data_IF_354332063378
#
_entry.id   IF_354332063378
#
_cell.length_a   1.000
_cell.length_b   1.000
_cell.length_c   1.000
_cell.angle_alpha   90.00
_cell.angle_beta   90.00
_cell.angle_gamma   90.00
#
_symmetry.space_group_name_H-M   'P 1'
#
loop_
_entity.id
_entity.type
_entity.pdbx_description
1 polymer ?
#
# COMPACT_ATOMS: atom_id res chain seq x y z
N UNK A 1 -36.38 44.76 30.72
CA UNK A 1 -34.90 44.56 30.61
C UNK A 1 -34.41 43.40 30.24
N UNK A 2 -33.77 43.40 28.89
CA UNK A 2 -32.80 42.20 28.03
C UNK A 2 -31.54 42.31 29.02
N UNK A 3 -31.40 40.95 29.34
CA UNK A 3 -30.26 40.41 29.62
C UNK A 3 -28.95 40.48 28.90
N UNK A 4 -27.88 40.96 28.76
CA UNK A 4 -26.66 41.11 28.89
C UNK A 4 -25.68 39.99 28.53
N UNK A 5 -25.66 39.26 27.37
CA UNK A 5 -24.36 37.67 27.47
C UNK A 5 -23.14 38.48 27.88
N UNK A 6 -22.50 37.74 28.65
CA UNK A 6 -20.99 37.90 29.20
C UNK A 6 -19.89 37.74 27.70
N UNK A 7 -19.74 38.74 26.93
CA UNK A 7 -18.63 38.90 25.89
C UNK A 7 -17.64 38.04 26.57
N UNK A 8 -16.97 37.54 25.57
CA UNK A 8 -15.86 37.06 25.58
C UNK A 8 -14.64 37.46 26.39
N UNK A 9 -14.36 36.93 27.39
CA UNK A 9 -12.95 38.48 28.10
C UNK A 9 -11.45 37.79 27.12
N UNK A 10 -11.09 39.05 26.11
CA UNK A 10 -10.51 38.97 25.60
C UNK A 10 -9.88 39.98 26.28
N UNK A 11 -8.33 39.31 26.75
CA UNK A 11 -7.51 39.56 27.86
C UNK A 11 -6.31 39.64 26.48
N UNK A 12 -6.41 41.68 26.37
CA UNK A 12 -5.66 42.17 25.65
C UNK A 12 -4.09 42.86 27.18
N UNK A 13 -3.32 42.44 26.79
CA UNK A 13 -1.71 43.09 26.68
C UNK A 13 -1.38 44.11 26.43
N UNK A 14 -1.19 45.07 27.30
CA UNK A 14 -0.44 46.17 27.18
C UNK A 14 0.98 46.38 27.07
N UNK A 15 2.00 46.96 25.66
CA UNK A 15 2.85 46.66 25.99
C UNK A 15 3.47 48.43 26.56
N UNK A 16 4.71 48.43 27.24
CA UNK A 16 5.47 49.53 27.53
C UNK A 16 5.43 50.48 26.37
N UNK A 17 4.98 50.56 25.26
CA UNK A 17 5.00 51.49 24.30
C UNK A 17 3.18 52.31 24.19
N UNK A 18 2.49 52.15 25.00
CA UNK A 18 1.20 52.36 24.86
C UNK A 18 0.13 51.54 23.87
N UNK A 19 1.02 50.37 22.89
CA UNK A 19 0.39 49.47 22.27
C UNK A 19 -0.58 48.48 22.60
N UNK A 20 -1.99 48.35 21.79
CA UNK A 20 -2.36 46.93 22.52
C UNK A 20 -2.35 46.36 21.34
N UNK A 21 -1.37 45.41 21.82
CA UNK A 21 -0.97 43.97 20.62
C UNK A 21 -1.66 42.67 20.99
N UNK A 22 -2.14 42.22 20.22
CA UNK A 22 -3.35 40.99 20.86
C UNK A 22 -2.20 40.10 21.01
N UNK A 23 -2.60 39.23 22.63
CA UNK A 23 -1.18 38.35 22.76
C UNK A 23 -1.22 36.79 22.45
N UNK A 24 -1.23 36.42 20.64
CA UNK A 24 -2.09 35.30 20.14
C UNK A 24 -1.24 35.04 19.23
N UNK A 25 0.37 34.68 18.81
CA UNK A 25 1.20 34.78 17.84
C UNK A 25 2.13 33.84 17.74
N UNK A 26 2.59 33.17 18.67
CA UNK A 26 3.24 31.66 18.77
C UNK A 26 2.73 30.78 19.25
N UNK A 27 1.23 30.30 19.54
CA UNK A 27 0.00 29.43 20.02
C UNK A 27 -0.39 29.01 18.57
N UNK A 28 -0.56 29.26 17.93
CA UNK A 28 -1.07 28.91 16.43
C UNK A 28 -0.27 28.49 15.32
N UNK A 29 1.05 28.43 15.22
CA UNK A 29 2.09 28.02 14.86
C UNK A 29 2.26 26.28 15.31
N UNK A 30 2.36 26.68 16.89
CA UNK A 30 2.19 25.28 17.64
C UNK A 30 1.42 24.44 17.38
N UNK A 31 -0.53 25.31 16.80
CA UNK A 31 -1.76 24.69 16.53
C UNK A 31 -1.57 24.24 14.55
N UNK A 32 -0.58 24.78 14.21
CA UNK A 32 -0.79 24.34 12.66
C UNK A 32 0.31 22.96 12.78
N UNK A 33 1.27 22.98 13.50
CA UNK A 33 2.52 21.87 13.49
C UNK A 33 1.58 20.80 14.06
N UNK A 34 0.45 21.02 14.68
CA UNK A 34 -0.10 19.60 15.69
C UNK A 34 -1.06 18.95 14.56
N UNK A 35 -1.98 20.09 13.92
CA UNK A 35 -2.84 19.96 12.91
C UNK A 35 -2.38 18.71 11.88
N UNK A 36 -0.97 19.26 11.10
CA UNK A 36 -0.33 19.07 10.04
C UNK A 36 0.01 17.39 10.39
N UNK A 37 0.73 17.50 11.60
CA UNK A 37 1.23 15.90 12.33
C UNK A 37 0.21 15.29 12.12
N UNK A 38 -1.51 15.67 12.89
CA UNK A 38 -2.61 14.40 13.05
C UNK A 38 -2.77 14.07 11.71
N UNK A 39 -3.04 15.72 10.59
CA UNK A 39 -3.53 14.88 8.90
C UNK A 39 -2.96 14.17 8.90
N UNK A 40 -1.30 14.50 8.63
CA UNK A 40 -0.60 13.40 8.21
C UNK A 40 -0.32 12.00 8.54
N UNK A 41 -0.44 11.79 10.02
CA UNK A 41 -0.61 10.69 10.46
C UNK A 41 -1.70 9.86 10.03
N UNK A 42 -3.33 10.52 9.98
CA UNK A 42 -4.47 9.97 9.48
C UNK A 42 -4.33 9.51 8.31
N UNK A 43 -3.86 10.20 7.46
CA UNK A 43 -3.61 10.28 6.12
C UNK A 43 -2.24 8.96 5.63
N UNK A 44 -1.57 8.62 6.12
CA UNK A 44 -0.72 7.44 6.44
C UNK A 44 -0.84 6.69 6.66
N UNK A 45 -2.17 6.36 7.51
CA UNK A 45 -2.95 5.27 7.93
C UNK A 45 -3.69 4.79 6.77
N UNK A 46 -4.19 5.86 6.38
CA UNK A 46 -5.05 5.54 4.85
C UNK A 46 -4.25 4.68 4.34
N UNK A 47 -3.47 5.39 3.45
CA UNK A 47 -2.47 5.11 2.75
C UNK A 47 -2.02 4.02 2.85
N UNK A 48 -1.41 3.37 4.21
CA UNK A 48 -1.25 1.95 4.24
C UNK A 48 -1.89 0.96 4.33
N UNK A 49 -3.21 0.96 4.94
CA UNK A 49 -4.29 0.37 4.61
C UNK A 49 -4.89 0.02 2.89
N UNK A 50 -4.57 1.01 2.46
CA UNK A 50 -4.78 1.06 1.02
C UNK A 50 -3.73 -0.04 0.25
N UNK A 51 -2.40 0.49 0.84
CA UNK A 51 -1.23 -0.12 -0.20
C UNK A 51 -1.04 -1.58 0.13
N UNK A 52 -1.80 -2.27 1.88
CA UNK A 52 -1.76 -3.07 2.26
C UNK A 52 -3.12 -4.28 0.99
N UNK A 53 -4.56 -3.48 1.34
CA UNK A 53 -5.07 -4.55 0.58
C UNK A 53 -4.42 -4.33 -0.96
N UNK A 54 -4.15 -3.47 -1.55
CA UNK A 54 -3.32 -3.65 -2.97
C UNK A 54 -1.99 -4.44 -3.00
N UNK A 55 -1.12 -4.90 -2.08
CA UNK A 55 -0.08 -5.21 -1.75
C UNK A 55 -0.54 -6.44 -2.68
N UNK A 56 0.83 -6.81 -3.56
CA UNK A 56 0.38 -8.26 -4.56
C UNK A 56 1.20 -9.65 -3.71
N UNK A 57 0.05 -10.21 -3.49
CA UNK A 57 -0.11 -11.45 -2.70
C UNK A 57 0.65 -12.66 -3.93
N UNK A 58 1.39 -13.26 -2.86
CA UNK A 58 2.21 -14.14 -3.40
C UNK A 58 1.71 -15.43 -3.60
N UNK A 59 0.51 -15.59 -3.15
CA UNK A 59 -0.59 -16.85 -3.48
C UNK A 59 -1.54 -16.75 -4.69
N UNK A 60 -1.78 -15.65 -5.08
CA UNK A 60 -2.19 -15.49 -6.61
C UNK A 60 -1.23 -15.91 -7.70
N UNK A 61 0.09 -15.75 -7.64
CA UNK A 61 1.26 -15.88 -8.26
C UNK A 61 1.07 -17.82 -8.30
N UNK A 62 1.41 -18.38 -6.92
CA UNK A 62 0.94 -19.56 -6.74
C UNK A 62 0.14 -20.33 -7.42
N UNK A 63 -1.14 -19.86 -7.71
CA UNK A 63 -2.39 -20.21 -7.99
C UNK A 63 -2.17 -19.76 -9.69
N UNK A 64 -1.81 -19.19 -10.06
CA UNK A 64 -1.92 -18.93 -11.12
C UNK A 64 -0.82 -20.36 -12.41
N UNK A 65 0.38 -20.43 -11.32
CA UNK A 65 1.52 -21.47 -12.06
C UNK A 65 0.41 -22.56 -11.74
N UNK A 66 -0.03 -23.19 -10.41
CA UNK A 66 -0.46 -24.68 -9.80
C UNK A 66 -1.75 -24.71 -11.38
N UNK A 67 -2.56 -24.16 -11.72
CA UNK A 67 -3.54 -23.47 -12.55
C UNK A 67 -2.67 -24.21 -13.77
N UNK A 68 -1.88 -23.28 -14.40
CA UNK A 68 -1.18 -23.35 -15.78
C UNK A 68 -0.59 -24.66 -15.79
N UNK A 69 -0.02 -25.62 -14.65
CA UNK A 69 0.71 -26.91 -15.06
C UNK A 69 -0.82 -27.54 -14.22
N UNK A 70 -2.07 -27.53 -14.39
CA UNK A 70 -2.95 -28.18 -14.50
C UNK A 70 -3.47 -28.22 -16.15
N UNK A 71 -3.39 -27.11 -16.58
CA UNK A 71 -4.13 -26.75 -17.90
C UNK A 71 -3.03 -27.87 -18.90
N UNK A 72 -1.54 -27.37 -18.41
CA UNK A 72 -0.45 -27.97 -19.23
C UNK A 72 -0.50 -29.45 -19.30
N UNK A 73 -1.09 -30.22 -18.25
CA UNK A 73 -0.95 -31.73 -18.10
C UNK A 73 -2.34 -32.26 -18.62
N UNK A 74 -3.78 -31.59 -18.57
CA UNK A 74 -4.61 -31.57 -19.12
C UNK A 74 -5.32 -31.53 -20.30
N UNK A 75 -4.18 -31.04 -21.32
CA UNK A 75 -3.48 -30.77 -22.88
C UNK A 75 -3.10 -31.97 -22.94
N UNK A 76 -2.50 -32.91 -22.17
CA UNK A 76 -1.81 -34.34 -22.69
C UNK A 76 -2.23 -35.49 -22.22
N UNK A 77 -3.08 -35.32 -21.07
CA UNK A 77 -4.06 -36.37 -20.24
C UNK A 77 -5.16 -35.63 -20.01
N UNK A 78 -6.38 -35.96 -20.87
CA UNK A 78 -7.86 -35.11 -20.75
C UNK A 78 -8.28 -35.50 -20.08
N UNK A 79 -8.02 -36.32 -19.04
CA UNK A 79 -8.84 -36.99 -17.76
C UNK A 79 -8.28 -36.35 -16.60
N UNK A 80 -7.12 -36.03 -16.75
CA UNK A 80 -6.05 -35.27 -15.56
C UNK A 80 -6.61 -34.39 -14.94
N UNK A 81 -6.83 -34.59 -13.76
CA UNK A 81 -7.76 -33.29 -12.61
C UNK A 81 -8.83 -33.47 -12.96
N UNK A 82 -9.56 -34.20 -13.49
CA UNK A 82 -11.06 -33.91 -13.72
C UNK A 82 -11.85 -34.58 -12.61
N UNK A 83 -12.70 -33.84 -11.71
CA UNK A 83 -13.02 -34.25 -10.41
C UNK A 83 -12.45 -33.16 -9.37
N UNK A 84 -11.30 -32.98 -8.96
CA UNK A 84 -10.60 -32.11 -8.56
C UNK A 84 -10.80 -30.75 -8.64
N UNK A 85 -10.85 -30.27 -7.15
CA UNK A 85 -10.64 -29.24 -7.02
C UNK A 85 -9.80 -28.23 -7.22
N UNK A 86 -10.00 -27.31 -7.41
CA UNK A 86 -8.63 -26.16 -8.29
C UNK A 86 -7.99 -25.85 -6.88
N UNK A 87 -9.18 -25.29 -5.70
CA UNK A 87 -8.22 -24.89 -3.89
C UNK A 87 -7.42 -26.68 -3.34
N UNK A 88 -8.18 -27.44 -3.83
CA UNK A 88 -7.41 -28.82 -3.34
C UNK A 88 -5.95 -29.20 -4.03
N UNK A 89 -6.32 -28.98 -5.05
CA UNK A 89 -4.92 -29.02 -5.95
C UNK A 89 -3.60 -28.06 -5.66
N UNK A 90 -4.42 -26.88 -5.33
CA UNK A 90 -3.34 -25.79 -4.91
C UNK A 90 -2.76 -26.16 -3.49
N UNK A 91 -3.71 -26.88 -2.79
CA UNK A 91 -3.04 -26.79 -1.31
C UNK A 91 -2.21 -27.77 -1.37
N UNK A 92 -2.37 -29.16 -2.33
CA UNK A 92 -1.80 -30.42 -2.14
C UNK A 92 -0.23 -30.16 -2.61
N UNK A 93 -0.29 -29.25 -3.81
CA UNK A 93 1.11 -28.58 -4.43
C UNK A 93 1.93 -28.06 -3.11
N UNK A 94 1.16 -26.79 -2.47
CA UNK A 94 1.53 -26.42 -1.20
C UNK A 94 2.32 -26.94 -0.78
N UNK A 95 1.39 -27.85 -0.11
CA UNK A 95 1.60 -28.94 1.31
C UNK A 95 3.33 -29.92 0.82
N UNK A 96 3.48 -30.16 -0.53
CA UNK A 96 4.41 -31.07 -0.68
C UNK A 96 5.76 -29.73 -1.53
N UNK A 97 5.78 -28.56 -1.93
CA UNK A 97 6.33 -27.95 -2.60
C UNK A 97 6.16 -27.73 -4.04
N UNK A 98 6.26 -26.83 -4.45
CA UNK A 98 6.15 -26.39 -5.93
C UNK A 98 6.72 -27.57 -6.85
N UNK A 99 8.72 -27.54 -6.64
CA UNK A 99 9.26 -28.08 -7.40
C UNK A 99 8.77 -29.61 -7.30
N UNK A 100 9.02 -30.70 -6.18
CA UNK A 100 8.59 -31.84 -5.57
C UNK A 100 7.22 -32.03 -6.33
N UNK A 101 6.49 -31.77 -6.53
CA UNK A 101 4.99 -31.58 -6.76
C UNK A 101 4.90 -31.33 -8.62
N UNK A 102 5.42 -30.60 -9.55
CA UNK A 102 5.96 -30.37 -10.44
C UNK A 102 6.59 -31.36 -11.05
N UNK A 103 7.61 -32.25 -10.12
CA UNK A 103 8.19 -33.32 -10.34
C UNK A 103 7.21 -35.04 -10.74
N UNK A 104 6.58 -34.64 -9.41
CA UNK A 104 5.61 -35.49 -9.31
C UNK A 104 4.72 -35.39 -10.37
N UNK A 105 3.87 -35.02 -10.60
CA UNK A 105 2.64 -34.44 -11.54
C UNK A 105 3.84 -35.12 -13.16
N UNK A 106 4.81 -34.95 -13.59
CA UNK A 106 5.56 -34.82 -14.95
C UNK A 106 5.53 -36.78 -14.79
N UNK A 107 5.73 -37.42 -13.63
CA UNK A 107 6.28 -38.55 -13.60
C UNK A 107 4.79 -39.37 -13.76
N UNK A 108 3.88 -38.99 -12.98
CA UNK A 108 2.80 -39.51 -12.61
C UNK A 108 1.76 -39.57 -14.15
N UNK A 109 1.85 -38.65 -14.86
CA UNK A 109 1.03 -38.10 -15.92
C UNK A 109 2.23 -38.05 -17.29
N UNK A 110 2.51 -39.16 -18.37
CA UNK A 110 3.77 -39.20 -19.03
C UNK A 110 3.50 -38.56 -20.46
N UNK A 111 3.97 -37.23 -19.82
CA UNK A 111 3.95 -36.35 -20.66
C UNK A 111 5.38 -36.44 -21.20
N UNK A 112 4.82 -36.18 -22.70
CA UNK A 112 6.06 -36.84 -23.45
C UNK A 112 7.34 -35.51 -23.42
N UNK A 113 8.09 -35.45 -24.46
CA UNK A 113 9.38 -34.43 -24.58
C UNK A 113 9.02 -32.69 -24.94
N UNK A 114 7.70 -32.65 -25.26
CA UNK A 114 7.23 -31.73 -25.43
C UNK A 114 6.32 -31.26 -24.46
N UNK A 115 5.56 -31.01 -23.33
CA UNK A 115 5.21 -31.16 -22.61
C UNK A 115 6.30 -30.49 -21.22
N UNK A 116 7.81 -31.39 -21.06
CA UNK A 116 8.66 -31.01 -20.98
C UNK A 116 9.04 -29.43 -21.09
N UNK A 117 9.31 -28.89 -22.55
CA UNK A 117 9.47 -27.74 -22.32
C UNK A 117 8.06 -27.03 -22.37
N UNK A 118 6.76 -27.06 -22.03
CA UNK A 118 5.82 -26.28 -21.64
C UNK A 118 5.80 -26.15 -20.11
N UNK A 119 6.39 -27.45 -19.31
CA UNK A 119 6.54 -26.71 -17.73
C UNK A 119 7.87 -26.17 -17.44
N UNK A 120 9.16 -26.27 -18.63
CA UNK A 120 10.18 -25.44 -18.05
C UNK A 120 9.86 -24.26 -18.11
N UNK A 121 8.95 -24.30 -19.38
CA UNK A 121 8.23 -22.27 -19.53
C UNK A 121 7.32 -21.67 -18.19
N UNK A 122 6.45 -22.70 -17.96
CA UNK A 122 5.82 -22.48 -16.89
C UNK A 122 6.70 -22.48 -15.52
N UNK A 123 7.27 -22.64 -15.76
CA UNK A 123 8.91 -22.49 -13.98
C UNK A 123 9.40 -21.46 -14.47
N UNK A 124 9.98 -20.91 -15.39
CA UNK A 124 10.70 -19.63 -15.47
C UNK A 124 9.82 -18.80 -15.84
N UNK A 125 8.32 -18.59 -16.14
CA UNK A 125 7.51 -17.37 -15.55
C UNK A 125 7.28 -17.73 -14.56
N UNK A 126 7.04 -18.35 -13.20
CA UNK A 126 6.99 -18.59 -12.30
C UNK A 126 8.23 -17.83 -11.35
N UNK A 127 9.18 -18.39 -11.84
CA UNK A 127 10.10 -17.53 -10.97
C UNK A 127 10.37 -16.42 -11.41
N UNK A 128 10.14 -16.02 -12.55
CA UNK A 128 10.26 -13.97 -13.03
C UNK A 128 8.99 -13.53 -12.29
N UNK A 129 7.95 -14.07 -12.07
CA UNK A 129 6.46 -13.22 -11.31
C UNK A 129 7.14 -13.37 -9.82
N UNK A 130 7.68 -14.23 -9.29
CA UNK A 130 8.41 -14.41 -7.62
C UNK A 130 9.33 -13.44 -7.71
N UNK A 131 10.56 -12.97 -8.89
CA UNK A 131 11.85 -12.35 -8.33
C UNK A 131 10.84 -10.75 -8.87
N UNK A 132 10.07 -10.66 -9.84
CA UNK A 132 9.54 -9.12 -9.99
C UNK A 132 8.56 -8.95 -8.85
N UNK A 133 7.74 -9.72 -8.01
CA UNK A 133 7.09 -9.62 -6.39
C UNK A 133 8.17 -8.21 -5.83
N UNK A 134 9.23 -9.09 -5.48
CA UNK A 134 9.90 -7.56 -4.69
C UNK A 134 10.24 -6.43 -5.12
N UNK A 135 10.28 -6.42 -6.78
CA UNK A 135 10.32 -5.18 -6.80
C UNK A 135 9.12 -4.52 -7.46
N UNK A 136 8.13 -5.02 -7.37
CA UNK A 136 6.32 -4.48 -7.54
C UNK A 136 5.98 -4.09 -5.92
N UNK A 137 6.36 -4.66 -4.77
CA UNK A 137 6.30 -4.26 -3.86
C UNK A 137 6.95 -3.08 -3.50
N UNK A 138 8.06 -3.04 -3.85
CA UNK A 138 8.64 -1.99 -3.68
C UNK A 138 8.31 -0.75 -4.34
N UNK A 139 8.25 -0.69 -5.58
CA UNK A 139 7.17 0.43 -6.26
C UNK A 139 6.24 0.77 -5.74
N UNK A 140 5.23 -0.37 -5.38
CA UNK A 140 4.22 0.04 -4.59
C UNK A 140 4.77 1.02 -3.08
N UNK A 141 5.39 0.34 -2.50
CA UNK A 141 5.73 1.55 -1.29
C UNK A 141 6.65 2.51 -1.79
N UNK A 142 7.16 2.83 -2.52
CA UNK A 142 7.74 4.24 -3.04
C UNK A 142 6.55 4.92 -3.84
N UNK A 143 5.59 4.58 -4.71
CA UNK A 143 4.72 5.33 -5.10
C UNK A 143 3.78 5.62 -3.69
N UNK A 144 3.39 5.05 -2.70
CA UNK A 144 2.85 5.34 -1.59
C UNK A 144 3.53 6.36 -0.42
N UNK A 145 4.95 6.25 -0.52
CA UNK A 145 5.47 7.23 0.03
C UNK A 145 5.42 8.34 -0.38
N UNK A 146 5.41 8.53 -1.68
CA UNK A 146 5.90 9.85 -2.19
C UNK A 146 4.00 10.08 -2.63
N UNK A 147 3.55 9.52 -2.62
CA UNK A 147 2.06 9.89 -2.08
C UNK A 147 1.20 10.53 -1.02
N UNK A 148 2.65 10.44 -0.14
CA UNK A 148 2.37 10.69 1.14
C UNK A 148 3.04 11.96 1.51
N UNK A 149 4.29 12.34 1.01
CA UNK A 149 5.14 13.11 1.09
C UNK A 149 4.70 14.39 0.50
N UNK A 150 4.75 14.26 -0.92
CA UNK A 150 4.09 15.61 -2.13
C UNK A 150 3.04 15.79 -1.13
N UNK A 151 1.90 15.51 -1.24
CA UNK A 151 0.77 16.35 -0.46
C UNK A 151 0.74 16.90 0.84
N UNK A 152 1.44 16.26 1.73
CA UNK A 152 1.40 16.77 3.27
C UNK A 152 2.67 17.97 2.81
N UNK A 153 3.56 17.86 2.55
CA UNK A 153 4.88 18.59 1.75
C UNK A 153 4.24 19.64 1.17
N UNK A 154 3.27 20.27 0.58
CA UNK A 154 2.60 21.09 -0.08
C UNK A 154 1.65 21.90 1.00
N UNK A 155 0.87 21.17 1.69
CA UNK A 155 0.08 21.19 2.68
C UNK A 155 1.15 22.44 3.79
N UNK A 156 2.10 21.23 4.40
CA UNK A 156 3.21 22.46 5.09
C UNK A 156 3.62 23.48 4.41
N UNK A 157 3.86 23.81 3.30
CA UNK A 157 4.15 24.83 2.80
C UNK A 157 3.11 25.91 2.37
N UNK A 158 2.18 25.61 2.24
CA UNK A 158 1.15 26.40 2.09
C UNK A 158 0.31 27.05 3.41
N UNK A 159 0.23 25.99 4.63
CA UNK A 159 0.29 26.72 5.99
C UNK A 159 1.13 27.92 6.23
N UNK A 160 2.19 27.30 6.05
CA UNK A 160 3.77 28.16 6.50
C UNK A 160 3.71 29.94 5.50
N UNK A 161 3.75 29.60 4.34
CA UNK A 161 2.97 30.84 3.20
C UNK A 161 1.60 31.70 3.92
N UNK A 162 1.01 30.89 4.27
CA UNK A 162 -0.33 31.72 4.82
C UNK A 162 -0.07 32.30 6.34
N UNK A 163 0.71 31.70 7.27
CA UNK A 163 1.43 32.42 8.07
C UNK A 163 2.38 33.17 8.07
N UNK A 164 3.39 33.23 7.39
CA UNK A 164 4.32 34.19 6.50
C UNK A 164 3.66 35.52 6.16
N UNK A 165 2.63 35.43 5.01
CA UNK A 165 1.63 36.84 4.27
C UNK A 165 1.21 37.43 5.94
N UNK A 166 0.40 36.65 6.50
CA UNK A 166 -0.21 37.05 7.74
C UNK A 166 0.94 37.77 8.79
N UNK A 167 2.04 37.58 8.74
CA UNK A 167 2.80 38.06 9.75
C UNK A 167 3.30 39.43 9.28
N UNK A 168 2.92 39.85 8.44
CA UNK A 168 3.31 41.26 7.76
C UNK A 168 4.96 41.26 7.07
N UNK A 169 5.47 40.68 7.20
CA UNK A 169 7.40 41.13 6.99
C UNK A 169 7.40 41.69 5.10
N UNK A 170 7.80 42.71 4.96
CA UNK A 170 8.26 42.66 3.69
C UNK A 170 9.58 41.74 3.26
#
# INVERSE_FOLDING_TARGET
MPEQEPLNDVTLHKDSSGAWRRAQRWRDLRGWHRLWLVTGALYLLLLAAAGWLLMPERRQVDKAMVFAVTEEVRRYDGLAFVGDSPEGVFETARAQGYGPWIAHVRTTYRIGREGDQGFDRIEREYRRAVAALGWRRLKLTGWLLAGWVAPMGLLYVMGSLVAWIRQGRP
#
